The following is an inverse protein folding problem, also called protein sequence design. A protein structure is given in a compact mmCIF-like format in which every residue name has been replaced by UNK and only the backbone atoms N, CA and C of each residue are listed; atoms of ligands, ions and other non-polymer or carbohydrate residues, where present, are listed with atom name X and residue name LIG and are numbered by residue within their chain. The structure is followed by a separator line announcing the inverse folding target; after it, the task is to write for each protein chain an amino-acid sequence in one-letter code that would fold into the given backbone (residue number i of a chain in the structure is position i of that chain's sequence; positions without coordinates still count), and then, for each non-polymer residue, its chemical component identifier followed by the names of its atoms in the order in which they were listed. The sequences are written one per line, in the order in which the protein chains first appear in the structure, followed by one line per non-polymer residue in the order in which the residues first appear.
data_IF_385679328338
#
_entry.id   IF_385679328338
#
_cell.length_a   1.000
_cell.length_b   1.000
_cell.length_c   1.000
_cell.angle_alpha   90.00
_cell.angle_beta   90.00
_cell.angle_gamma   90.00
#
_symmetry.space_group_name_H-M   'P 1'
#
loop_
_entity.id
_entity.type
_entity.pdbx_description
1 polymer ?
#
# COMPACT_ATOMS: atom_id res chain seq x y z
N UNK A 1 29.47 -29.69 0.90
CA UNK A 1 31.04 -29.45 1.09
C UNK A 1 31.00 -28.51 0.01
N UNK A 2 31.14 -28.11 -1.55
CA UNK A 2 31.03 -26.84 -2.26
C UNK A 2 29.93 -25.80 -2.00
N UNK A 3 28.72 -26.17 -2.20
CA UNK A 3 27.44 -24.99 -1.36
C UNK A 3 27.39 -24.62 -0.04
N UNK A 4 28.06 -25.55 0.83
CA UNK A 4 28.67 -25.30 2.24
C UNK A 4 29.82 -24.03 2.54
N UNK A 5 30.73 -24.56 1.72
CA UNK A 5 32.03 -23.21 1.83
C UNK A 5 31.77 -22.33 1.12
N UNK A 6 30.83 -22.17 0.10
CA UNK A 6 30.20 -20.69 -0.53
C UNK A 6 29.31 -19.93 0.66
N UNK A 7 28.65 -20.75 1.26
CA UNK A 7 27.95 -20.14 2.21
C UNK A 7 28.24 -19.21 2.85
N UNK A 8 29.66 -19.85 3.53
CA UNK A 8 30.53 -19.31 4.61
C UNK A 8 30.93 -17.84 4.11
N UNK A 9 31.55 -17.95 2.65
CA UNK A 9 31.68 -16.49 1.72
C UNK A 9 30.49 -15.75 1.63
N UNK A 10 29.06 -15.69 1.60
CA UNK A 10 28.26 -14.95 0.98
C UNK A 10 27.98 -14.41 2.55
N UNK A 11 28.04 -12.67 2.47
CA UNK A 11 27.42 -12.50 3.87
C UNK A 11 25.64 -12.80 4.23
N UNK A 12 24.74 -13.28 2.55
CA UNK A 12 23.54 -13.49 2.75
C UNK A 12 23.24 -15.30 2.90
N UNK A 13 22.24 -15.59 3.72
CA UNK A 13 22.20 -16.57 3.81
C UNK A 13 21.66 -17.73 2.31
N UNK A 14 21.50 -18.59 1.94
CA UNK A 14 21.15 -19.27 0.39
C UNK A 14 19.60 -19.19 0.73
N UNK A 15 18.69 -19.08 -0.07
CA UNK A 15 17.17 -19.49 -0.13
C UNK A 15 16.97 -20.72 0.59
N UNK A 16 15.94 -21.34 1.23
CA UNK A 16 15.82 -22.11 1.69
C UNK A 16 15.83 -23.46 0.47
N UNK A 17 16.52 -24.70 1.21
CA UNK A 17 16.68 -25.50 -0.07
C UNK A 17 15.39 -26.57 -0.69
N UNK A 18 13.92 -26.20 0.39
CA UNK A 18 12.88 -26.30 -0.81
C UNK A 18 12.29 -25.43 -2.04
N UNK A 19 13.68 -24.74 -2.25
CA UNK A 19 12.74 -23.34 -3.42
C UNK A 19 13.34 -24.47 -5.12
N UNK A 20 13.65 -25.44 -4.76
CA UNK A 20 14.15 -26.26 -5.79
C UNK A 20 13.07 -27.47 -6.39
N UNK A 21 12.31 -27.34 -4.76
CA UNK A 21 10.89 -28.56 -5.02
C UNK A 21 10.02 -28.03 -6.15
N UNK A 22 10.06 -26.24 -5.77
CA UNK A 22 8.75 -26.29 -6.92
C UNK A 22 9.12 -25.41 -8.20
N UNK A 23 8.73 -26.76 -9.13
CA UNK A 23 8.62 -27.12 -10.34
C UNK A 23 7.11 -27.24 -11.05
N UNK A 24 7.22 -26.87 -12.34
CA UNK A 24 5.65 -27.00 -13.15
C UNK A 24 5.25 -28.60 -12.79
N UNK A 25 6.02 -29.14 -12.85
CA UNK A 25 5.52 -30.92 -12.93
C UNK A 25 5.30 -30.70 -11.66
N UNK A 26 6.26 -31.10 -10.16
CA UNK A 26 5.16 -30.63 -8.75
C UNK A 26 4.33 -29.98 -8.82
N UNK A 27 4.27 -29.10 -8.94
CA UNK A 27 2.92 -28.29 -9.10
C UNK A 27 1.49 -29.12 -9.53
N UNK A 28 1.78 -29.78 -10.65
CA UNK A 28 0.81 -30.48 -11.23
C UNK A 28 0.48 -31.26 -10.60
N UNK A 29 1.32 -31.88 -9.84
CA UNK A 29 1.32 -33.31 -9.39
C UNK A 29 0.63 -32.95 -8.21
N UNK A 30 0.97 -32.21 -7.24
CA UNK A 30 0.33 -31.34 -6.32
C UNK A 30 -1.61 -31.19 -6.40
N UNK A 31 -1.67 -30.59 -8.24
CA UNK A 31 -3.04 -30.14 -8.49
C UNK A 31 -3.58 -31.47 -7.89
N UNK A 32 -3.27 -32.66 -9.02
CA UNK A 32 -4.00 -33.78 -8.82
C UNK A 32 -4.26 -34.50 -7.96
N UNK A 33 -2.89 -34.42 -6.83
CA UNK A 33 -3.34 -34.92 -5.82
C UNK A 33 -4.52 -34.55 -4.59
N UNK A 34 -4.68 -33.08 -5.19
CA UNK A 34 -5.38 -32.15 -4.22
C UNK A 34 -6.95 -32.90 -4.88
N UNK A 35 -6.77 -32.79 -6.28
CA UNK A 35 -8.41 -33.57 -6.36
C UNK A 35 -8.43 -35.00 -6.23
N UNK A 36 -7.54 -35.53 -6.15
CA UNK A 36 -7.96 -37.23 -5.57
C UNK A 36 -7.90 -37.45 -4.07
N UNK A 37 -7.72 -36.19 -3.65
CA UNK A 37 -7.79 -36.03 -1.34
C UNK A 37 -8.80 -35.48 -1.58
N UNK A 38 -9.63 -34.74 -2.47
CA UNK A 38 -10.66 -34.00 -2.12
C UNK A 38 -12.04 -35.14 -2.45
N UNK A 39 -11.85 -35.69 -2.64
CA UNK A 39 -13.05 -37.11 -2.46
C UNK A 39 -12.82 -37.92 -1.22
N UNK A 40 -11.73 -37.68 -0.66
CA UNK A 40 -11.39 -38.51 1.06
C UNK A 40 -11.36 -37.71 2.18
N UNK A 41 -11.56 -36.08 1.98
CA UNK A 41 -11.74 -35.87 3.17
C UNK A 41 -10.70 -35.96 4.31
N UNK A 42 -9.26 -36.13 3.98
CA UNK A 42 -8.13 -35.83 5.07
C UNK A 42 -7.54 -35.19 4.51
N UNK A 43 -6.64 -34.75 5.70
CA UNK A 43 -5.06 -33.92 5.49
C UNK A 43 -4.35 -34.68 4.68
N UNK A 44 -3.90 -33.72 3.89
CA UNK A 44 -2.63 -34.29 3.07
C UNK A 44 -1.84 -34.64 3.63
N UNK A 45 -1.01 -34.39 4.59
CA UNK A 45 0.15 -34.61 5.58
C UNK A 45 0.22 -35.82 6.04
N UNK A 46 -0.81 -36.80 6.09
CA UNK A 46 -0.79 -38.38 6.85
C UNK A 46 -1.13 -39.22 5.52
N UNK A 47 -1.23 -38.73 4.11
CA UNK A 47 -1.98 -39.93 2.96
C UNK A 47 -0.33 -40.33 2.73
N UNK A 48 -0.11 -41.59 2.34
CA UNK A 48 0.76 -41.83 1.09
C UNK A 48 0.47 -41.36 -0.09
N UNK A 49 1.48 -40.36 -0.27
CA UNK A 49 0.91 -40.01 -1.76
C UNK A 49 1.64 -40.35 -3.41
N UNK A 50 2.22 -41.81 -3.09
CA UNK A 50 2.12 -42.36 -3.95
C UNK A 50 1.84 -44.11 -4.34
N UNK A 51 0.93 -44.35 -3.47
CA UNK A 51 -0.36 -45.05 -3.44
C UNK A 51 -1.53 -44.33 -3.75
N UNK A 52 -1.94 -43.02 -4.11
CA UNK A 52 -2.57 -42.15 -4.76
C UNK A 52 -2.35 -41.57 -6.07
N UNK A 53 -1.49 -41.32 -6.43
CA UNK A 53 -0.50 -41.19 -7.54
C UNK A 53 0.11 -42.40 -7.89
N UNK A 54 -0.36 -43.45 -8.18
CA UNK A 54 0.45 -45.11 -8.88
C UNK A 54 0.70 -44.31 -10.23
N UNK A 55 -0.47 -43.82 -10.70
CA UNK A 55 -0.55 -43.57 -12.28
C UNK A 55 0.49 -42.84 -12.77
N UNK A 56 1.15 -41.51 -12.12
CA UNK A 56 2.08 -40.81 -11.95
C UNK A 56 3.68 -41.29 -12.28
N UNK A 57 4.21 -41.03 -13.42
CA UNK A 57 6.33 -41.40 -13.17
C UNK A 57 6.38 -40.26 -12.34
N UNK A 58 7.72 -40.72 -11.92
CA UNK A 58 8.53 -39.34 -11.43
C UNK A 58 7.65 -38.56 -10.01
N UNK A 59 7.04 -39.39 -9.09
CA UNK A 59 6.65 -38.85 -7.65
C UNK A 59 7.79 -38.80 -6.94
N UNK A 60 7.70 -37.49 -6.43
CA UNK A 60 9.11 -37.41 -5.49
C UNK A 60 9.13 -38.11 -4.12
N UNK A 61 10.22 -38.37 -3.28
CA UNK A 61 9.88 -39.10 -2.10
C UNK A 61 9.26 -38.26 -1.23
N UNK A 62 9.90 -36.73 -1.22
CA UNK A 62 9.18 -36.05 0.17
C UNK A 62 7.71 -35.18 -0.30
N UNK A 63 7.25 -35.21 1.02
CA UNK A 63 5.27 -34.49 0.89
C UNK A 63 5.27 -33.80 -0.13
N UNK A 64 4.57 -33.59 -1.05
CA UNK A 64 3.89 -32.80 -1.76
C UNK A 64 3.11 -31.72 -1.34
N UNK A 65 2.64 -31.96 -0.07
CA UNK A 65 2.17 -31.11 1.12
C UNK A 65 3.18 -29.77 1.35
N UNK A 66 4.43 -30.00 1.35
CA UNK A 66 5.26 -29.21 1.59
C UNK A 66 5.09 -27.43 0.28
N UNK A 67 4.94 -28.15 -0.54
CA UNK A 67 4.68 -27.10 -2.16
C UNK A 67 3.10 -26.21 -1.48
N UNK A 68 2.01 -26.50 -0.37
CA UNK A 68 0.97 -25.79 0.02
C UNK A 68 1.34 -24.03 0.22
N UNK A 69 0.50 -23.32 0.48
CA UNK A 69 0.73 -22.20 1.08
C UNK A 69 0.76 -22.68 3.04
N UNK A 70 2.03 -21.98 3.51
CA UNK A 70 1.91 -22.02 4.88
C UNK A 70 0.40 -21.77 5.73
N UNK A 71 0.94 -22.38 6.81
CA UNK A 71 -0.85 -22.31 7.99
C UNK A 71 -0.64 -21.06 8.31
N UNK A 72 -1.07 -20.01 7.45
CA UNK A 72 -1.28 -18.45 8.16
C UNK A 72 -2.21 -18.61 9.81
N UNK A 73 -3.24 -19.09 9.79
CA UNK A 73 -4.29 -19.60 10.60
C UNK A 73 -3.53 -19.59 12.21
N UNK A 74 -2.45 -20.21 12.20
CA UNK A 74 -1.68 -20.25 13.44
C UNK A 74 -0.88 -19.08 13.97
N UNK A 75 -0.57 -18.52 12.90
CA UNK A 75 0.03 -16.38 13.23
C UNK A 75 -1.19 -15.98 13.18
N UNK A 76 -2.15 -16.27 13.01
CA UNK A 76 -3.42 -15.42 13.35
C UNK A 76 -4.34 -16.04 15.04
N UNK A 77 -3.97 -17.32 15.16
CA UNK A 77 -4.80 -17.88 16.22
C UNK A 77 -3.18 -17.12 17.61
N UNK A 78 -2.19 -17.46 17.33
CA UNK A 78 -0.75 -17.31 18.49
C UNK A 78 -1.05 -15.32 18.16
N UNK A 79 -1.38 -14.76 16.69
CA UNK A 79 -1.86 -13.06 16.98
C UNK A 79 -0.40 -12.29 17.36
N UNK A 80 0.85 -13.05 17.01
CA UNK A 80 1.92 -12.55 16.52
C UNK A 80 2.99 -13.71 16.13
N UNK A 81 4.63 -12.74 15.60
CA UNK A 81 5.61 -13.83 14.87
C UNK A 81 6.32 -12.94 15.06
N UNK A 82 7.73 -13.82 15.14
CA UNK A 82 9.06 -13.21 15.33
C UNK A 82 9.66 -12.86 13.92
N UNK A 83 10.10 -11.78 13.94
CA UNK A 83 10.82 -11.46 13.08
C UNK A 83 12.78 -11.16 13.67
N UNK A 84 13.61 -11.78 12.86
CA UNK A 84 15.06 -11.52 13.35
C UNK A 84 15.17 -11.12 15.04
N UNK A 85 14.47 -11.39 16.18
CA UNK A 85 14.45 -11.80 17.51
C UNK A 85 13.54 -10.65 17.45
N UNK A 86 13.09 -9.88 17.14
CA UNK A 86 11.84 -9.18 17.27
C UNK A 86 10.72 -9.65 17.15
N UNK A 87 9.87 -9.36 18.15
CA UNK A 87 7.97 -10.12 18.16
C UNK A 87 6.77 -9.02 17.56
N UNK A 88 5.96 -9.45 16.54
CA UNK A 88 5.67 -8.41 15.70
C UNK A 88 4.27 -9.10 16.15
N UNK A 89 3.02 -7.73 16.39
CA UNK A 89 1.61 -8.24 16.59
C UNK A 89 1.12 -8.19 15.76
N UNK A 90 -0.07 -9.51 14.93
CA UNK A 90 -0.97 -9.38 14.37
C UNK A 90 -2.09 -8.04 14.00
N UNK A 91 -2.16 -7.40 15.25
CA UNK A 91 -3.12 -6.54 15.82
C UNK A 91 -2.18 -5.76 16.60
N UNK A 92 -1.45 -4.45 15.62
CA UNK A 92 -0.84 -3.36 16.57
C UNK A 92 -2.05 -2.85 16.88
N UNK A 93 -1.83 -3.01 18.41
CA UNK A 93 -2.39 -2.39 19.29
C UNK A 93 -0.86 -1.63 20.25
N UNK A 94 -1.34 -0.31 19.96
CA UNK A 94 -0.51 0.69 20.43
C UNK A 94 -1.27 0.75 22.04
N UNK A 95 -0.19 0.50 23.19
CA UNK A 95 -0.19 0.49 24.13
C UNK A 95 -0.29 1.75 24.96
N UNK A 96 -1.52 1.91 26.04
CA UNK A 96 -2.12 3.08 26.44
C UNK A 96 -1.13 3.51 27.82
N UNK A 97 -0.79 5.03 27.52
CA UNK A 97 0.09 5.83 28.61
C UNK A 97 0.41 4.82 29.62
N UNK A 98 -0.94 4.81 30.38
CA UNK A 98 -1.56 4.09 31.64
C UNK A 98 -0.80 2.23 31.90
N UNK A 99 -1.03 1.91 30.60
CA UNK A 99 -0.24 0.59 30.94
C UNK A 99 1.12 -0.07 30.50
N UNK A 100 1.65 1.23 30.12
CA UNK A 100 3.25 1.41 29.99
C UNK A 100 3.45 2.09 31.38
N UNK A 101 2.77 1.95 32.79
CA UNK A 101 2.88 2.63 33.79
C UNK A 101 2.98 4.51 34.13
N UNK A 102 2.93 4.65 32.36
CA UNK A 102 3.03 6.69 32.32
C UNK A 102 1.75 7.26 33.58
N UNK A 103 2.12 8.69 33.45
CA UNK A 103 0.97 9.66 33.99
C UNK A 103 0.49 10.13 32.97
N UNK A 104 -0.57 10.26 32.90
CA UNK A 104 -1.42 10.35 31.87
C UNK A 104 -1.64 12.03 32.57
N UNK A 105 -1.34 13.10 31.81
CA UNK A 105 -1.69 14.17 31.89
C UNK A 105 -2.58 14.82 30.84
N UNK A 106 -3.93 14.45 30.38
CA UNK A 106 -4.86 14.80 29.53
C UNK A 106 -5.98 13.95 29.71
N UNK A 107 -7.17 14.24 29.35
CA UNK A 107 -8.68 13.58 29.90
C UNK A 107 -8.28 11.99 29.30
N UNK A 108 -8.65 10.76 29.71
CA UNK A 108 -8.64 9.60 29.04
C UNK A 108 -9.61 9.81 28.22
N UNK A 109 -10.92 10.62 28.37
CA UNK A 109 -12.38 10.68 27.98
C UNK A 109 -11.79 11.08 26.42
N UNK A 110 -12.37 10.63 24.91
CA UNK A 110 -11.80 11.00 23.65
C UNK A 110 -13.01 11.94 23.62
N UNK A 111 -14.15 11.93 24.52
CA UNK A 111 -15.36 12.75 24.20
C UNK A 111 -14.91 14.33 23.98
N UNK A 112 -13.71 14.34 25.53
CA UNK A 112 -13.39 15.59 25.66
C UNK A 112 -12.19 16.42 24.89
N UNK A 113 -12.27 17.43 24.60
CA UNK A 113 -11.24 18.43 24.03
C UNK A 113 -10.17 18.80 24.27
N UNK A 114 -9.22 17.96 24.07
CA UNK A 114 -7.61 17.13 24.20
C UNK A 114 -7.04 18.42 24.55
N UNK A 115 -6.86 19.62 23.21
CA UNK A 115 -6.18 20.39 23.20
C UNK A 115 -5.86 21.57 24.11
N UNK A 116 -7.03 21.98 24.85
CA UNK A 116 -6.01 22.65 26.11
C UNK A 116 -5.27 22.02 27.00
N UNK A 117 -5.40 20.57 27.66
CA UNK A 117 -4.75 19.98 28.04
C UNK A 117 -3.29 19.38 27.33
N UNK A 118 -3.16 19.70 26.27
CA UNK A 118 -1.76 19.52 25.55
C UNK A 118 -0.83 20.77 25.23
N UNK A 119 -1.55 22.14 25.10
CA UNK A 119 -1.27 22.99 25.22
C UNK A 119 -0.72 23.41 26.45
N UNK A 120 -1.10 23.30 27.62
CA UNK A 120 -0.69 23.01 29.05
C UNK A 120 0.31 22.13 28.77
N UNK A 121 0.31 21.06 28.73
CA UNK A 121 1.36 19.77 28.54
C UNK A 121 3.22 21.08 27.64
N UNK A 122 2.88 21.48 26.39
CA UNK A 122 3.67 22.11 25.82
C UNK A 122 3.99 23.40 26.25
N UNK A 123 3.65 24.17 26.75
CA UNK A 123 3.82 25.33 27.39
C UNK A 123 4.55 24.57 29.01
N UNK A 124 4.26 23.46 29.69
CA UNK A 124 5.23 22.81 30.62
C UNK A 124 6.46 22.41 30.37
N UNK A 125 6.76 21.99 29.31
CA UNK A 125 7.43 20.97 28.20
C UNK A 125 8.60 22.31 28.70
N UNK A 126 8.16 23.74 27.74
CA UNK A 126 8.97 25.24 27.31
C UNK A 126 9.67 24.89 28.77
N UNK A 127 8.83 25.79 29.44
CA UNK A 127 9.11 26.24 31.19
C UNK A 127 10.11 25.14 31.40
N UNK A 128 10.14 23.88 31.62
CA UNK A 128 10.53 22.63 32.07
C UNK A 128 12.32 22.51 31.75
N UNK A 129 12.05 23.08 30.39
CA UNK A 129 13.40 22.88 29.25
C UNK A 129 14.52 24.33 29.50
N UNK A 130 13.78 25.42 29.53
CA UNK A 130 14.68 26.94 30.07
C UNK A 130 15.33 26.37 31.15
N UNK A 131 14.27 25.96 32.47
CA UNK A 131 14.78 25.54 33.79
C UNK A 131 15.95 24.30 33.48
N UNK A 132 15.54 23.42 33.01
CA UNK A 132 17.05 22.51 32.71
C UNK A 132 18.15 23.52 32.02
N UNK A 133 18.14 24.15 31.48
CA UNK A 133 19.52 24.96 30.42
C UNK A 133 19.41 25.90 31.79
N UNK A 134 18.64 26.22 32.60
CA UNK A 134 19.65 27.02 33.67
C UNK A 134 20.43 26.42 34.63
N UNK A 135 19.78 24.86 35.12
CA UNK A 135 20.24 23.99 36.09
C UNK A 135 21.67 23.50 35.64
N UNK A 136 21.82 23.41 34.02
CA UNK A 136 22.97 22.67 33.25
C UNK A 136 24.44 23.85 33.97
N UNK A 137 23.63 24.98 33.46
CA UNK A 137 24.81 25.91 33.74
C UNK A 137 24.91 26.62 35.27
N UNK A 138 24.12 26.03 36.13
CA UNK A 138 24.24 26.17 37.75
C UNK A 138 25.79 25.34 38.05
N UNK A 139 26.62 25.47 38.65
CA UNK A 139 27.66 24.95 39.26
C UNK A 139 27.61 23.47 39.61
N UNK A 140 28.78 22.55 39.53
CA UNK A 140 28.39 21.18 39.67
C UNK A 140 28.20 21.08 41.16
N UNK A 141 27.38 20.14 42.10
CA UNK A 141 27.49 20.05 43.18
C UNK A 141 28.79 19.41 43.88
N UNK A 142 28.50 19.71 44.81
CA UNK A 142 29.49 19.51 45.73
C UNK A 142 30.06 17.67 45.92
N UNK A 143 30.92 17.54 45.91
CA UNK A 143 31.53 15.51 45.54
C UNK A 143 31.13 15.20 46.23
N UNK A 144 30.46 15.22 47.47
CA UNK A 144 30.13 15.17 48.86
C UNK A 144 28.45 14.60 49.06
N UNK A 145 27.51 15.69 48.37
CA UNK A 145 26.34 16.32 48.33
C UNK A 145 25.79 14.65 48.10
N UNK A 146 24.20 14.14 48.74
CA UNK A 146 23.82 13.07 48.57
C UNK A 146 22.51 13.84 48.14
N UNK A 147 22.67 15.17 47.11
CA UNK A 147 21.43 15.38 46.75
C UNK A 147 21.37 15.24 45.03
N UNK A 148 20.80 14.62 44.27
CA UNK A 148 20.48 14.36 42.97
C UNK A 148 20.61 15.90 42.67
N UNK A 149 21.39 16.60 41.40
CA UNK A 149 21.33 17.41 40.56
C UNK A 149 19.67 17.77 40.22
N UNK A 150 19.41 19.24 40.35
CA UNK A 150 18.19 19.31 39.84
C UNK A 150 17.85 19.00 38.25
N UNK A 151 19.07 19.21 37.22
CA UNK A 151 18.69 18.73 36.02
C UNK A 151 18.01 17.28 35.44
N UNK A 152 18.66 16.32 36.19
CA UNK A 152 17.68 14.65 36.44
C UNK A 152 16.44 14.81 36.87
N UNK A 153 15.82 15.58 37.97
CA UNK A 153 14.20 16.06 37.92
C UNK A 153 13.90 16.90 36.66
N UNK A 154 14.09 17.72 35.87
CA UNK A 154 14.27 18.31 34.61
C UNK A 154 14.05 17.07 33.62
N UNK A 155 15.10 16.34 33.69
CA UNK A 155 14.59 15.41 32.36
C UNK A 155 13.79 14.42 32.84
N UNK A 156 13.05 13.99 33.73
CA UNK A 156 12.25 12.89 34.37
C UNK A 156 10.83 13.83 33.66
N UNK A 157 10.92 15.08 33.86
CA UNK A 157 9.33 15.67 34.11
C UNK A 157 9.05 15.89 32.20
N UNK A 158 10.38 16.25 31.71
CA UNK A 158 10.33 16.43 30.22
C UNK A 158 10.14 15.05 29.72
N UNK A 159 10.67 13.95 29.82
CA UNK A 159 9.91 12.51 29.45
C UNK A 159 9.27 12.36 29.92
N UNK A 160 8.48 12.49 31.21
CA UNK A 160 6.42 12.21 31.02
C UNK A 160 5.95 13.14 30.30
N UNK A 161 6.29 14.22 29.78
CA UNK A 161 5.63 15.36 29.15
C UNK A 161 5.70 14.99 27.94
N UNK A 162 6.75 14.74 27.46
CA UNK A 162 6.70 14.32 26.20
C UNK A 162 6.01 12.67 25.55
N UNK A 163 6.67 11.78 26.74
CA UNK A 163 5.41 10.67 26.33
C UNK A 163 3.97 11.32 26.37
N UNK A 164 3.27 12.12 27.07
CA UNK A 164 1.72 12.36 27.12
C UNK A 164 1.55 12.81 25.89
N UNK A 165 2.64 13.98 25.60
CA UNK A 165 2.72 14.57 23.85
C UNK A 165 2.36 13.02 22.91
N UNK A 166 3.23 12.63 22.51
CA UNK A 166 3.65 11.35 21.63
C UNK A 166 2.12 10.50 21.77
N UNK A 167 1.62 9.70 23.29
CA UNK A 167 0.49 8.92 23.58
C UNK A 167 -0.82 9.98 22.58
N UNK A 168 -1.40 11.14 23.38
CA UNK A 168 -1.84 12.04 22.39
C UNK A 168 -2.09 11.72 20.91
N UNK A 169 -0.95 12.41 20.31
CA UNK A 169 -1.16 12.24 18.94
C UNK A 169 -1.15 10.85 18.55
N UNK A 170 -0.60 9.69 19.03
CA UNK A 170 -0.86 8.31 18.44
C UNK A 170 -2.46 8.09 18.53
N UNK A 171 -2.92 8.32 19.88
CA UNK A 171 -4.59 7.98 19.85
C UNK A 171 -4.88 9.12 18.32
N UNK A 172 -4.49 9.98 18.19
CA UNK A 172 -4.99 10.68 17.07
C UNK A 172 -5.29 10.09 15.47
N UNK A 173 -3.94 9.25 15.39
CA UNK A 173 -4.12 8.27 14.00
C UNK A 173 -5.01 7.92 13.37
N UNK A 174 -5.91 7.40 14.21
CA UNK A 174 -7.33 6.91 13.27
C UNK A 174 -8.25 7.51 13.13
N UNK A 175 -8.87 8.82 13.62
CA UNK A 175 -8.98 10.24 13.32
C UNK A 175 -8.71 10.40 11.99
N UNK A 176 -7.24 10.47 12.12
CA UNK A 176 -6.36 11.27 10.74
C UNK A 176 -6.46 10.20 9.66
N UNK A 177 -6.63 9.14 9.91
CA UNK A 177 -6.78 7.92 8.74
C UNK A 177 -7.82 8.06 8.23
N UNK A 178 -9.24 8.39 8.83
CA UNK A 178 -10.32 8.73 7.78
C UNK A 178 -10.76 9.87 7.29
N UNK A 179 -10.47 11.10 8.40
CA UNK A 179 -10.26 12.44 7.49
C UNK A 179 -9.48 12.30 6.10
N UNK A 180 -8.58 11.59 6.31
CA UNK A 180 -7.29 11.40 4.62
C UNK A 180 -7.97 10.67 4.07
N UNK A 181 -8.49 9.45 4.03
CA UNK A 181 -9.29 8.58 3.06
C UNK A 181 -10.88 9.39 2.72
N UNK A 182 -11.74 10.35 3.55
CA UNK A 182 -12.76 11.13 3.13
C UNK A 182 -12.01 12.30 2.40
N UNK A 183 -11.25 12.89 2.15
CA UNK A 183 -10.47 13.52 1.66
C UNK A 183 -9.74 13.32 0.12
N UNK A 184 -9.47 12.04 0.04
CA UNK A 184 -9.30 11.17 -0.96
C UNK A 184 -10.27 11.31 -1.86
N UNK A 185 -11.32 10.17 -1.43
CA UNK A 185 -12.88 9.94 -1.87
C UNK A 185 -13.24 10.74 -2.43
N UNK A 186 -13.56 11.83 -1.61
CA UNK A 186 -13.90 14.13 -2.05
C UNK A 186 -13.12 13.93 -3.43
N UNK A 187 -11.74 14.25 -3.10
CA UNK A 187 -11.06 14.57 -4.41
C UNK A 187 -10.98 13.08 -5.91
N UNK A 188 -11.51 12.09 -5.66
CA UNK A 188 -11.64 11.41 -6.71
C UNK A 188 -13.23 11.39 -7.22
N UNK A 189 -14.12 11.86 -6.81
CA UNK A 189 -15.07 12.32 -6.73
C UNK A 189 -15.20 13.83 -7.78
N UNK A 190 -14.38 14.84 -7.33
CA UNK A 190 -14.16 15.86 -8.09
C UNK A 190 -13.54 15.62 -9.57
N UNK A 191 -12.65 14.83 -9.42
CA UNK A 191 -11.58 14.33 -10.87
C UNK A 191 -12.93 13.64 -11.70
N UNK A 192 -13.87 12.95 -11.13
CA UNK A 192 -14.49 12.07 -11.74
C UNK A 192 -16.00 12.79 -12.55
N UNK A 193 -16.06 14.07 -11.72
CA UNK A 193 -17.03 15.63 -12.48
C UNK A 193 -16.58 16.42 -13.17
N UNK A 194 -15.11 16.59 -13.21
CA UNK A 194 -14.57 16.79 -14.21
C UNK A 194 -14.01 16.37 -15.32
N UNK A 195 -13.69 14.79 -15.26
CA UNK A 195 -13.38 14.23 -16.55
C UNK A 195 -14.92 14.52 -17.17
N UNK A 196 -16.21 13.54 -16.52
CA UNK A 196 -17.46 14.05 -16.99
C UNK A 196 -17.84 15.02 -17.96
N UNK A 197 -17.59 16.23 -17.14
CA UNK A 197 -17.52 17.48 -17.95
C UNK A 197 -16.97 17.59 -19.29
N UNK A 198 -15.84 17.07 -18.62
CA UNK A 198 -14.88 17.05 -20.34
C UNK A 198 -15.50 16.46 -21.05
N UNK A 199 -15.67 15.37 -21.81
CA UNK A 199 -16.46 14.24 -22.38
C UNK A 199 -17.50 14.98 -22.73
N UNK A 200 -18.25 15.37 -21.80
CA UNK A 200 -19.52 16.25 -22.45
C UNK A 200 -19.38 17.25 -23.82
N UNK A 201 -18.47 18.23 -23.16
CA UNK A 201 -17.97 19.23 -23.70
C UNK A 201 -17.48 18.96 -24.84
N UNK A 202 -16.72 17.79 -25.48
CA UNK A 202 -16.34 16.95 -26.49
C UNK A 202 -16.99 16.58 -27.48
N UNK A 203 -18.01 16.23 -26.87
CA UNK A 203 -19.21 15.55 -27.22
C UNK A 203 -20.14 16.59 -28.11
N UNK A 204 -20.20 17.75 -27.12
CA UNK A 204 -21.23 19.03 -27.85
C UNK A 204 -20.16 19.43 -28.84
N UNK A 205 -18.85 19.86 -28.84
CA UNK A 205 -18.03 20.26 -29.52
C UNK A 205 -17.96 19.39 -30.98
N UNK A 206 -18.10 17.71 -30.86
CA UNK A 206 -18.14 17.24 -32.20
C UNK A 206 -19.73 17.08 -32.87
N UNK A 207 -20.22 17.20 -31.69
CA UNK A 207 -22.05 17.34 -32.65
C UNK A 207 -22.18 18.47 -33.18
N UNK A 208 -21.81 19.57 -33.05
CA UNK A 208 -21.53 20.94 -33.56
C UNK A 208 -20.89 20.84 -35.12
N UNK A 209 -19.74 20.19 -34.67
CA UNK A 209 -18.56 20.11 -36.45
C UNK A 209 -19.25 19.01 -37.37
N UNK A 210 -19.84 17.98 -36.71
CA UNK A 210 -21.05 16.93 -37.75
C UNK A 210 -22.35 17.78 -38.15
N UNK A 211 -22.67 18.73 -37.53
CA UNK A 211 -23.65 19.18 -38.03
C UNK A 211 -23.51 20.41 -39.04
N UNK A 212 -22.00 21.33 -38.84
CA UNK A 212 -21.74 21.92 -39.92
C UNK A 212 -21.14 21.11 -41.31
N UNK A 213 -20.49 19.89 -41.23
CA UNK A 213 -20.05 19.12 -41.80
C UNK A 213 -21.43 18.23 -42.84
N UNK A 214 -22.40 18.30 -42.40
CA UNK A 214 -23.84 17.86 -42.66
C UNK A 214 -24.40 19.13 -43.71
N UNK A 215 -24.55 20.31 -42.78
CA UNK A 215 -25.15 21.15 -43.78
C UNK A 215 -23.94 21.60 -44.61
N UNK A 216 -22.69 21.56 -44.77
CA UNK A 216 -21.77 22.12 -45.78
C UNK A 216 -22.04 20.86 -46.67
N UNK A 217 -21.90 19.33 -46.48
CA UNK A 217 -22.51 18.33 -47.57
C UNK A 217 -23.63 18.34 -48.44
N UNK A 218 -25.01 19.53 -47.69
CA UNK A 218 -26.23 19.06 -48.41
C UNK A 218 -26.01 20.19 -49.41
N UNK A 219 -25.15 21.53 -49.03
CA UNK A 219 -24.77 22.56 -50.09
C UNK A 219 -24.36 21.85 -51.30
N UNK A 220 -23.29 21.35 -51.14
CA UNK A 220 -22.82 20.71 -52.22
C UNK A 220 -23.34 19.52 -52.69
N UNK A 221 -24.20 18.96 -52.22
CA UNK A 221 -25.39 17.78 -52.77
C UNK A 221 -26.51 18.68 -53.43
N UNK A 222 -27.00 19.96 -53.59
CA UNK A 222 -28.17 20.58 -54.01
C UNK A 222 -27.54 21.06 -55.66
N UNK A 223 -27.63 20.13 -56.24
CA UNK A 223 -27.53 20.51 -57.74
C UNK A 223 -27.46 21.99 -58.44
N UNK A 224 -25.94 22.32 -58.68
CA UNK A 224 -25.87 23.73 -59.75
C UNK A 224 -26.65 23.32 -60.71
N UNK A 225 -27.76 24.53 -61.03
CA UNK A 225 -28.38 24.06 -62.22
C UNK A 225 -27.76 25.13 -62.99
N UNK A 226 -27.52 24.18 -64.85
CA UNK A 226 -26.87 24.63 -65.76
C UNK A 226 -26.31 26.11 -66.04
N UNK A 227 -25.31 26.21 -66.24
CA UNK A 227 -24.23 27.02 -66.73
C UNK A 227 -22.65 27.01 -67.45
N UNK A 228 -22.93 27.04 -68.30
CA UNK A 228 -21.53 26.33 -69.09
C UNK A 228 -20.38 26.95 -68.89
N UNK A 229 -19.30 26.67 -68.84
CA UNK A 229 -18.36 27.66 -69.10
C UNK A 229 -16.83 26.44 -69.44
N UNK A 230 -16.40 26.21 -70.23
CA UNK A 230 -15.33 25.82 -70.54
C UNK A 230 -14.02 26.22 -70.05
N UNK A 231 -13.52 25.19 -69.23
CA UNK A 231 -11.29 25.76 -69.19
C UNK A 231 -10.95 25.25 -67.90
N UNK A 232 -9.38 24.38 -67.92
CA UNK A 232 -8.67 23.93 -67.60
C UNK A 232 -9.01 22.90 -65.92
N UNK A 233 -8.41 22.13 -66.23
CA UNK A 233 -8.15 21.12 -65.24
C UNK A 233 -6.90 21.50 -64.59
N UNK A 234 -6.93 21.91 -63.09
CA UNK A 234 -6.04 21.49 -62.48
C UNK A 234 -6.49 20.23 -61.54
N UNK A 235 -5.80 19.26 -61.76
CA UNK A 235 -5.97 18.23 -60.21
C UNK A 235 -5.47 18.80 -59.67
N UNK A 236 -6.09 18.95 -58.05
CA UNK A 236 -5.40 18.71 -56.66
C UNK A 236 -6.04 17.46 -56.35
N UNK A 237 -4.97 16.45 -56.07
CA UNK A 237 -5.54 15.24 -55.74
C UNK A 237 -5.80 15.15 -54.34
N UNK A 238 -6.91 14.63 -53.75
CA UNK A 238 -7.01 14.73 -52.48
C UNK A 238 -6.78 13.06 -52.12
N UNK A 239 -5.99 13.23 -51.00
CA UNK A 239 -5.05 11.99 -50.80
C UNK A 239 -6.21 10.69 -50.01
N UNK A 240 -6.49 9.62 -51.35
CA UNK A 240 -7.61 8.67 -50.67
C UNK A 240 -6.52 7.76 -49.22
N UNK A 241 -8.16 7.95 -48.08
CA UNK A 241 -7.28 7.89 -47.05
C UNK A 241 -7.22 5.90 -46.60
N UNK A 242 -5.80 5.48 -47.07
CA UNK A 242 -5.78 4.03 -47.22
C UNK A 242 -6.47 3.38 -46.07
N UNK A 243 -6.76 1.99 -45.92
CA UNK A 243 -6.97 1.08 -44.86
C UNK A 243 -5.70 1.16 -44.00
N UNK A 244 -4.53 1.29 -44.41
CA UNK A 244 -3.47 1.05 -43.70
C UNK A 244 -3.27 2.29 -43.03
N UNK A 245 -3.83 3.49 -43.45
CA UNK A 245 -3.98 4.56 -42.34
C UNK A 245 -4.52 4.91 -41.52
N UNK A 246 -6.07 3.85 -41.33
CA UNK A 246 -7.08 3.95 -40.40
C UNK A 246 -6.53 2.62 -39.53
N UNK A 247 -5.30 1.44 -39.67
CA UNK A 247 -4.64 0.91 -38.57
C UNK A 247 -3.72 1.13 -37.95
N UNK A 248 -3.31 2.16 -38.61
CA UNK A 248 -2.21 3.26 -38.06
C UNK A 248 -2.75 3.91 -36.73
N UNK A 249 -3.85 4.53 -36.92
CA UNK A 249 -4.49 5.44 -35.95
C UNK A 249 -5.28 4.45 -35.05
N UNK A 250 -5.49 3.39 -35.08
CA UNK A 250 -5.93 2.57 -34.24
C UNK A 250 -5.22 2.47 -33.20
N UNK A 251 -3.80 1.88 -33.43
CA UNK A 251 -2.54 1.30 -32.40
C UNK A 251 -2.57 2.28 -31.42
N UNK A 252 -2.44 3.60 -32.21
CA UNK A 252 -2.14 5.13 -31.33
C UNK A 252 -3.18 5.29 -30.27
N UNK A 253 -4.23 4.72 -30.21
CA UNK A 253 -4.98 4.97 -29.22
C UNK A 253 -5.07 3.92 -27.95
N UNK A 254 -4.24 3.09 -28.45
CA UNK A 254 -4.15 2.58 -26.95
C UNK A 254 -2.83 2.58 -26.49
#
# INVERSE_FOLDING_TARGET
MEEEETELRNPFPSPPSHYTDYTTHNLKLLGLLKERVKDKDVELGTLTQHEILSDQTDVPAWPLAQLEKPRVDWILEEGHYNVFGDTWFVKETIPSLAELGGHQLHPADPSVDRRPALLSILRSLLVTYSNLTSSVLAPPPAPYSAVPPEWQRHLEWITVLAQNLMAAANDLRPVQARGNLENMMKRQLELRREETQAVHTRCDELEAQLLNLRAAALEMASPRGAGTGVGEQRQSAQPAVTIEDVLRWAEEVT
#
